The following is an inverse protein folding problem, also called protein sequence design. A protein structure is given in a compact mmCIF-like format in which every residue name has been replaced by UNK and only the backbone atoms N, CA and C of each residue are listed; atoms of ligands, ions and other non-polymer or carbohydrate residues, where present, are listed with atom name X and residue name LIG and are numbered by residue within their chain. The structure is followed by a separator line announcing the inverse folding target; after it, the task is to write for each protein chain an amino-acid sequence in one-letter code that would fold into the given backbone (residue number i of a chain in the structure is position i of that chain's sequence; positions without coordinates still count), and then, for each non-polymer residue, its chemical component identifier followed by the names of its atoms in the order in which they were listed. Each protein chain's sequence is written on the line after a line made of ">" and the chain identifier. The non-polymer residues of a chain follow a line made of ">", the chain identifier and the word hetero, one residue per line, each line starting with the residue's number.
data_IF_452663758296
#
_entry.id   IF_452663758296
#
_cell.length_a   1.000
_cell.length_b   1.000
_cell.length_c   1.000
_cell.angle_alpha   90.00
_cell.angle_beta   90.00
_cell.angle_gamma   90.00
#
_symmetry.space_group_name_H-M   'P 1'
#
loop_
_entity.id
_entity.type
_entity.pdbx_description
1 polymer ?
#
# COMPACT_ATOMS: atom_id res chain seq x y z
N UNK A 1 4.13 10.01 14.14
CA UNK A 1 3.77 10.87 13.49
C UNK A 1 2.83 10.07 12.58
N UNK A 2 1.44 10.92 12.38
CA UNK A 2 0.49 10.23 11.72
C UNK A 2 1.04 10.10 9.82
N UNK A 3 0.33 9.12 9.81
CA UNK A 3 0.77 8.68 8.41
C UNK A 3 -0.12 9.92 7.22
N UNK A 4 1.11 10.95 6.65
CA UNK A 4 -0.37 11.66 5.22
C UNK A 4 -1.07 10.73 4.44
N UNK A 5 -1.58 11.03 4.01
CA UNK A 5 -2.60 10.10 2.84
C UNK A 5 -2.05 10.55 1.89
N UNK A 6 -2.05 9.80 0.58
CA UNK A 6 -1.63 9.47 -0.73
C UNK A 6 -2.08 11.15 -1.31
N UNK A 7 -1.28 12.19 -1.88
CA UNK A 7 -1.89 13.35 -2.35
C UNK A 7 -2.27 13.19 -3.83
N UNK A 8 -3.90 13.69 -3.89
CA UNK A 8 -4.69 14.01 -5.20
C UNK A 8 -4.03 14.64 -5.66
N UNK A 9 -3.06 15.47 -5.76
CA UNK A 9 -2.37 16.10 -6.66
C UNK A 9 -1.57 14.98 -7.77
N UNK A 10 -0.96 13.81 -6.94
CA UNK A 10 -0.25 13.34 -7.63
C UNK A 10 -0.91 11.71 -8.35
N UNK A 11 -2.12 11.87 -7.78
CA UNK A 11 -3.07 10.59 -8.60
C UNK A 11 -3.53 11.06 -9.94
N UNK A 12 -3.40 12.67 -10.19
CA UNK A 12 -3.88 13.53 -11.62
C UNK A 12 -2.81 13.47 -11.99
N UNK A 13 -1.45 14.07 -11.37
CA UNK A 13 -0.27 14.06 -12.41
C UNK A 13 -0.08 12.55 -12.89
N UNK A 14 -0.01 11.28 -12.50
CA UNK A 14 0.07 9.94 -12.60
C UNK A 14 -1.43 9.86 -13.91
N UNK A 15 -2.35 10.20 -13.48
CA UNK A 15 -3.56 10.00 -14.33
C UNK A 15 -3.52 10.58 -15.86
N UNK A 16 -2.70 12.09 -16.24
CA UNK A 16 -2.27 12.30 -17.07
C UNK A 16 -1.28 11.87 -18.55
N UNK A 17 -0.32 11.50 -17.79
CA UNK A 17 0.41 9.97 -18.35
C UNK A 17 0.21 8.99 -19.08
N UNK A 18 -1.26 8.43 -18.50
CA UNK A 18 -1.10 6.74 -19.04
C UNK A 18 -1.95 7.28 -20.43
N UNK A 19 -1.33 6.44 -21.11
CA UNK A 19 -1.39 6.18 -22.66
C UNK A 19 -2.89 5.79 -22.49
N UNK A 20 -3.81 6.75 -23.58
CA UNK A 20 -5.17 6.47 -24.01
C UNK A 20 -5.76 7.30 -23.00
N UNK A 21 -5.46 7.52 -21.84
CA UNK A 21 -6.76 7.99 -20.77
C UNK A 21 -6.99 9.66 -20.88
N UNK A 22 -8.52 9.91 -20.84
CA UNK A 22 -8.77 10.99 -20.78
C UNK A 22 -9.26 11.41 -19.52
N UNK A 23 -8.51 11.62 -17.95
CA UNK A 23 -9.02 12.00 -16.83
C UNK A 23 -9.73 13.17 -17.03
N UNK A 24 -11.16 13.11 -16.04
CA UNK A 24 -12.26 14.19 -16.24
C UNK A 24 -12.52 14.43 -14.64
N UNK A 25 -12.60 13.67 -13.58
CA UNK A 25 -13.20 14.23 -12.22
C UNK A 25 -12.74 13.31 -11.31
N UNK A 26 -12.22 13.89 -10.33
CA UNK A 26 -11.39 12.91 -8.82
C UNK A 26 -12.34 12.95 -7.85
N UNK A 27 -12.89 12.07 -7.34
CA UNK A 27 -13.78 11.54 -6.35
C UNK A 27 -12.44 11.23 -4.95
N UNK A 28 -12.65 11.99 -3.77
CA UNK A 28 -11.94 11.18 -2.89
C UNK A 28 -12.62 10.53 -1.71
N UNK A 29 -12.72 8.97 -2.03
CA UNK A 29 -13.61 7.88 -1.24
C UNK A 29 -12.87 7.41 0.36
N UNK A 30 -13.81 6.91 0.91
CA UNK A 30 -12.86 6.06 2.18
C UNK A 30 -13.67 4.71 1.90
N UNK A 31 -13.03 3.73 1.08
CA UNK A 31 -13.01 2.46 0.46
C UNK A 31 -13.24 1.35 1.76
N UNK A 32 -14.26 1.07 2.41
CA UNK A 32 -14.71 0.34 3.24
C UNK A 32 -14.27 -0.96 3.47
N UNK A 33 -13.87 -1.43 4.18
CA UNK A 33 -12.42 -2.72 4.31
C UNK A 33 -13.01 -3.30 5.68
N UNK A 34 -13.13 -4.65 5.86
CA UNK A 34 -13.18 -5.92 6.96
C UNK A 34 -11.71 -5.75 7.53
N UNK A 35 -10.91 -5.41 8.37
CA UNK A 35 -9.36 -5.93 9.29
C UNK A 35 -10.35 -6.70 10.28
N UNK A 36 -9.51 -8.12 9.93
CA UNK A 36 -10.13 -9.31 10.23
C UNK A 36 -8.95 -10.09 11.09
N UNK A 37 -8.47 -9.83 12.66
CA UNK A 37 -8.09 -10.85 13.14
C UNK A 37 -8.00 -12.37 13.32
N UNK A 38 -7.04 -12.56 13.02
CA UNK A 38 -6.98 -14.19 12.65
C UNK A 38 -5.80 -15.65 13.53
N UNK A 39 -5.79 -16.20 14.24
CA UNK A 39 -5.20 -17.08 14.79
C UNK A 39 -4.85 -18.36 13.34
N UNK A 40 -3.39 -18.88 13.25
CA UNK A 40 -3.23 -20.30 13.09
C UNK A 40 -2.18 -20.37 13.64
N UNK A 41 -1.98 -21.74 13.24
CA UNK A 41 -0.61 -22.64 13.64
C UNK A 41 0.69 -22.47 12.51
N UNK A 42 1.62 -22.39 13.20
CA UNK A 42 2.45 -22.54 12.95
C UNK A 42 4.03 -23.64 13.75
N UNK A 43 4.83 -24.21 12.62
CA UNK A 43 5.76 -25.04 13.77
C UNK A 43 7.32 -23.97 13.94
N UNK A 44 7.45 -24.00 15.05
CA UNK A 44 8.71 -23.63 15.18
C UNK A 44 9.82 -24.57 14.74
N UNK A 45 10.62 -24.11 14.86
CA UNK A 45 12.00 -25.65 14.38
C UNK A 45 13.18 -25.14 15.88
N UNK A 46 13.35 -26.32 16.53
CA UNK A 46 14.18 -26.29 17.21
C UNK A 46 15.03 -27.58 17.09
N UNK A 47 16.17 -27.73 17.61
CA UNK A 47 16.73 -28.99 18.32
C UNK A 47 15.82 -29.54 19.28
N UNK A 48 16.18 -30.99 18.73
CA UNK A 48 15.38 -31.97 19.71
C UNK A 48 16.43 -31.78 21.06
N UNK A 49 16.36 -31.79 22.53
CA UNK A 49 16.64 -32.29 23.56
C UNK A 49 16.86 -33.77 23.14
N UNK A 50 18.37 -34.73 24.03
CA UNK A 50 19.08 -35.51 23.30
C UNK A 50 18.28 -36.86 23.91
N UNK A 51 17.21 -36.22 25.23
CA UNK A 51 16.14 -37.54 25.46
C UNK A 51 15.28 -37.50 24.67
N UNK A 52 14.40 -36.62 24.73
CA UNK A 52 13.14 -36.55 23.56
C UNK A 52 13.66 -37.14 22.01
N UNK A 53 14.79 -37.06 21.68
CA UNK A 53 15.12 -37.50 20.43
C UNK A 53 15.19 -38.60 20.33
N UNK A 54 15.62 -39.66 21.43
CA UNK A 54 16.05 -40.98 21.59
C UNK A 54 14.74 -41.60 22.36
N UNK A 55 13.57 -41.26 22.64
CA UNK A 55 12.76 -41.77 22.99
C UNK A 55 11.61 -41.73 21.58
N UNK A 56 11.72 -40.38 20.84
CA UNK A 56 10.73 -41.01 19.74
C UNK A 56 11.20 -41.71 18.55
N UNK A 57 12.52 -41.55 18.70
CA UNK A 57 13.34 -42.82 18.04
C UNK A 57 13.63 -44.05 18.39
N UNK A 58 12.89 -44.12 19.50
CA UNK A 58 12.75 -45.72 20.33
C UNK A 58 11.47 -46.26 19.43
N UNK A 59 10.35 -45.18 19.64
CA UNK A 59 9.38 -45.55 18.93
C UNK A 59 9.20 -45.66 17.47
N UNK A 60 9.80 -45.07 16.91
CA UNK A 60 9.73 -45.07 15.73
C UNK A 60 10.84 -46.59 14.66
N UNK A 61 12.06 -46.60 15.30
CA UNK A 61 13.02 -47.32 14.47
C UNK A 61 12.67 -48.40 15.26
N UNK A 62 12.88 -49.12 17.10
CA UNK A 62 12.63 -49.61 17.73
C UNK A 62 11.47 -50.40 18.02
N UNK A 63 10.41 -49.76 17.80
CA UNK A 63 8.98 -50.34 17.98
C UNK A 63 8.38 -50.14 19.54
N UNK A 64 9.22 -49.37 20.10
CA UNK A 64 9.14 -49.33 21.89
C UNK A 64 7.55 -48.90 21.98
N UNK A 65 6.81 -49.26 21.71
CA UNK A 65 4.84 -48.77 22.84
C UNK A 65 4.85 -48.43 23.31
N UNK A 66 5.37 -48.88 24.54
CA UNK A 66 5.22 -48.49 25.76
C UNK A 66 5.82 -47.95 26.24
N UNK A 67 5.36 -47.40 27.87
CA UNK A 67 6.50 -46.58 28.43
C UNK A 67 7.13 -47.37 29.37
N UNK A 68 7.03 -48.35 29.66
CA UNK A 68 7.95 -49.39 30.53
C UNK A 68 8.98 -49.99 29.56
N UNK A 69 8.51 -49.89 28.35
CA UNK A 69 9.54 -50.70 27.32
C UNK A 69 10.41 -49.75 26.96
N UNK A 70 10.11 -48.16 26.86
CA UNK A 70 11.32 -46.81 26.79
C UNK A 70 12.28 -46.77 28.00
N UNK A 71 11.87 -47.43 29.04
CA UNK A 71 12.29 -46.99 30.54
C UNK A 71 13.49 -48.19 30.57
N UNK A 72 12.88 -49.38 30.18
CA UNK A 72 13.72 -50.49 30.29
C UNK A 72 14.86 -50.64 29.22
N UNK A 73 14.38 -49.95 28.31
CA UNK A 73 15.35 -50.32 26.78
C UNK A 73 16.49 -49.06 27.50
N UNK A 74 16.16 -48.17 27.83
CA UNK A 74 17.19 -46.83 27.76
C UNK A 74 17.40 -47.00 29.29
N UNK A 75 17.35 -47.82 30.25
CA UNK A 75 17.71 -47.74 31.39
C UNK A 75 17.41 -46.39 31.97
N UNK A 76 16.24 -45.77 31.87
CA UNK A 76 15.93 -44.48 32.72
C UNK A 76 14.76 -44.34 33.78
N UNK A 77 14.65 -43.52 34.44
CA UNK A 77 13.75 -43.59 35.52
C UNK A 77 12.34 -43.68 35.51
N UNK A 78 11.13 -44.30 35.39
CA UNK A 78 10.20 -43.80 34.90
C UNK A 78 9.76 -42.96 34.80
N UNK A 79 9.38 -41.71 35.56
CA UNK A 79 9.11 -40.88 36.17
C UNK A 79 9.84 -39.93 34.79
N UNK A 80 11.15 -39.91 34.62
CA UNK A 80 11.60 -39.18 33.65
C UNK A 80 10.87 -39.44 32.22
N UNK A 81 10.65 -40.60 32.11
CA UNK A 81 9.87 -41.25 30.84
C UNK A 81 8.79 -40.38 30.51
N UNK A 82 8.04 -40.50 31.78
CA UNK A 82 6.65 -39.80 31.43
C UNK A 82 7.03 -38.44 31.45
N UNK A 83 7.88 -37.99 32.16
CA UNK A 83 7.26 -36.38 32.03
C UNK A 83 7.85 -35.71 30.66
N UNK A 84 9.02 -36.82 29.89
CA UNK A 84 9.46 -36.71 28.69
C UNK A 84 8.36 -36.88 27.56
N UNK A 85 7.68 -38.01 27.53
CA UNK A 85 6.71 -38.52 26.71
C UNK A 85 5.14 -37.74 26.96
N UNK A 86 4.83 -37.26 28.24
CA UNK A 86 3.99 -35.88 28.92
C UNK A 86 3.75 -34.69 27.87
N UNK A 87 5.00 -33.97 27.61
CA UNK A 87 5.74 -32.91 27.00
C UNK A 87 5.66 -33.35 25.48
N UNK A 88 6.31 -34.16 25.05
CA UNK A 88 6.19 -34.97 23.13
C UNK A 88 4.06 -35.14 23.22
N UNK A 89 3.58 -35.09 23.95
CA UNK A 89 1.93 -35.28 24.17
C UNK A 89 1.63 -33.96 23.35
N UNK A 90 2.26 -32.86 24.68
CA UNK A 90 2.13 -31.47 24.75
C UNK A 90 2.22 -31.39 23.47
N UNK A 91 3.23 -30.99 23.13
CA UNK A 91 3.93 -30.51 21.27
C UNK A 91 2.90 -31.52 20.18
N UNK A 92 2.09 -32.48 20.31
CA UNK A 92 1.78 -33.20 19.43
C UNK A 92 2.51 -34.38 19.03
N UNK A 93 3.67 -34.69 19.50
CA UNK A 93 4.77 -35.22 18.55
C UNK A 93 4.34 -37.12 18.70
N UNK A 94 3.60 -37.21 20.08
CA UNK A 94 2.83 -38.59 20.64
C UNK A 94 1.98 -38.25 21.15
N UNK A 95 1.14 -39.88 20.81
CA UNK A 95 -0.15 -39.89 21.58
C UNK A 95 -0.24 -40.91 22.45
N UNK A 96 -0.66 -40.83 23.40
CA UNK A 96 -0.68 -41.35 25.02
C UNK A 96 -1.82 -41.80 25.03
N UNK A 97 -2.70 -43.37 25.33
CA UNK A 97 -3.73 -44.43 25.52
C UNK A 97 -3.12 -45.51 25.68
N UNK A 98 -4.28 -45.75 27.01
CA UNK A 98 -4.12 -47.30 27.22
C UNK A 98 -2.90 -47.97 27.90
N UNK A 99 -1.79 -46.88 28.12
CA UNK A 99 -0.38 -47.72 28.29
C UNK A 99 0.44 -47.58 27.00
N UNK A 100 -0.26 -47.59 25.91
CA UNK A 100 0.42 -47.26 24.53
C UNK A 100 0.92 -46.14 24.49
N UNK A 101 2.15 -46.08 23.49
CA UNK A 101 2.98 -44.59 23.47
C UNK A 101 2.96 -45.15 21.69
N UNK A 102 2.55 -44.00 20.46
CA UNK A 102 2.77 -44.16 19.32
C UNK A 102 3.01 -42.46 18.67
N UNK A 103 3.62 -42.07 17.83
CA UNK A 103 3.93 -41.40 16.85
C UNK A 103 2.37 -40.82 16.09
N UNK A 104 2.57 -39.22 16.02
CA UNK A 104 2.21 -38.60 15.23
C UNK A 104 2.63 -38.65 13.84
N UNK A 105 1.66 -37.83 12.98
CA UNK A 105 2.40 -37.84 11.58
C UNK A 105 3.20 -36.63 11.78
N UNK A 106 3.39 -35.07 12.73
CA UNK A 106 3.93 -34.93 13.00
C UNK A 106 5.25 -35.09 13.61
N UNK A 107 5.25 -36.50 14.54
CA UNK A 107 6.81 -37.07 15.58
C UNK A 107 7.06 -37.77 14.33
N UNK A 108 6.24 -38.31 13.58
CA UNK A 108 7.55 -39.07 12.54
C UNK A 108 8.27 -38.16 11.69
N UNK A 109 7.54 -37.14 11.65
CA UNK A 109 8.14 -36.47 10.29
C UNK A 109 9.39 -35.65 11.06
N UNK A 110 9.35 -35.03 12.19
CA UNK A 110 10.00 -34.31 13.10
C UNK A 110 11.18 -35.33 13.51
N UNK A 111 11.22 -37.14 13.79
CA UNK A 111 12.45 -37.68 13.79
C UNK A 111 12.93 -38.04 12.85
N UNK A 112 12.43 -37.92 11.74
CA UNK A 112 13.20 -38.01 10.80
C UNK A 112 14.03 -37.30 10.32
N UNK A 113 13.49 -35.85 10.28
CA UNK A 113 14.44 -34.70 9.62
C UNK A 113 15.14 -34.52 10.98
N UNK A 114 15.35 -34.83 12.22
CA UNK A 114 16.04 -34.37 13.42
C UNK A 114 15.81 -33.14 14.26
N UNK A 115 14.61 -32.92 13.48
CA UNK A 115 14.25 -31.35 14.59
C UNK A 115 12.64 -31.51 14.93
N UNK A 116 12.76 -30.94 15.83
CA UNK A 116 11.58 -30.69 16.91
C UNK A 116 11.00 -29.68 16.25
N UNK A 117 9.83 -30.42 15.58
CA UNK A 117 9.13 -28.56 15.33
C UNK A 117 7.76 -28.60 16.58
N UNK A 118 7.70 -27.61 16.74
CA UNK A 118 6.89 -27.08 17.87
C UNK A 118 5.69 -26.28 17.63
N UNK A 119 4.01 -26.58 17.76
CA UNK A 119 3.26 -25.93 17.18
C UNK A 119 3.12 -24.39 17.83
N UNK A 120 2.80 -23.34 17.40
CA UNK A 120 2.80 -21.89 18.12
C UNK A 120 1.85 -21.58 17.37
N UNK A 121 0.89 -20.67 18.14
CA UNK A 121 0.36 -20.02 17.58
C UNK A 121 0.75 -18.51 16.91
N UNK A 122 -0.14 -18.40 15.91
CA UNK A 122 0.21 -17.25 15.05
C UNK A 122 -0.75 -16.35 14.63
N UNK A 123 -0.85 -15.09 15.47
CA UNK A 123 -1.90 -13.87 14.58
C UNK A 123 -1.79 -13.34 13.69
N UNK A 124 -2.65 -13.07 12.76
CA UNK A 124 -2.73 -12.37 11.25
C UNK A 124 -3.48 -11.50 11.35
N UNK A 125 -3.04 -10.10 10.83
CA UNK A 125 -4.30 -9.63 10.90
C UNK A 125 -4.57 -9.27 8.92
N UNK A 126 -5.83 -9.29 8.47
CA UNK A 126 -5.99 -9.86 6.77
C UNK A 126 -7.30 -8.30 7.24
N UNK A 127 -6.79 -7.52 5.39
CA UNK A 127 -7.96 -6.95 4.71
C UNK A 127 -8.73 -7.24 3.74
N UNK A 128 -10.04 -7.42 3.96
CA UNK A 128 -10.74 -7.76 3.37
C UNK A 128 -11.86 -6.46 2.64
N UNK A 129 -11.45 -6.37 1.58
CA UNK A 129 -12.97 -5.39 0.71
C UNK A 129 -14.41 -5.40 0.67
N UNK A 130 -15.07 -4.90 1.11
CA UNK A 130 -17.00 -5.57 1.41
C UNK A 130 -17.36 -5.33 0.20
N UNK A 131 -17.37 -5.25 -0.66
CA UNK A 131 -18.25 -4.63 -2.10
C UNK A 131 -17.89 -6.66 -2.77
N UNK A 132 -16.91 -6.90 -3.22
CA UNK A 132 -16.94 -8.20 -3.61
C UNK A 132 -16.11 -9.28 -2.61
N UNK A 133 -16.27 -9.01 -1.42
CA UNK A 133 -15.53 -9.86 -0.30
C UNK A 133 -14.31 -10.48 -0.86
N UNK A 134 -13.31 -9.58 -1.33
CA UNK A 134 -12.29 -10.24 -1.46
C UNK A 134 -11.12 -9.98 -0.56
N UNK A 135 -9.84 -10.51 -0.72
CA UNK A 135 -8.65 -10.48 0.75
C UNK A 135 -8.12 -9.23 -0.28
N UNK A 136 -7.58 -8.15 0.21
CA UNK A 136 -6.47 -7.50 -0.61
C UNK A 136 -5.19 -7.92 -1.01
N UNK A 137 -4.44 -7.26 -1.90
CA UNK A 137 -3.43 -8.47 -2.23
C UNK A 137 -2.30 -7.90 -1.04
N UNK A 138 -0.99 -8.43 -1.14
CA UNK A 138 0.11 -8.14 -0.51
C UNK A 138 0.21 -6.95 -0.33
N UNK A 139 0.36 -5.82 -1.72
CA UNK A 139 0.94 -5.12 -2.08
C UNK A 139 0.14 -3.93 -0.92
N UNK A 140 -0.99 -4.26 -0.53
CA UNK A 140 -1.36 -3.31 0.50
C UNK A 140 -1.29 -3.29 1.60
N UNK A 141 -0.24 -4.29 2.29
CA UNK A 141 0.09 -4.55 4.07
C UNK A 141 2.07 -3.97 3.90
N UNK A 142 2.28 -4.10 2.18
CA UNK A 142 3.67 -3.63 1.97
C UNK A 142 3.62 -1.84 1.93
N UNK A 143 4.13 -1.22 3.29
CA UNK A 143 4.53 0.33 3.26
C UNK A 143 3.63 1.00 3.84
N UNK A 144 3.04 2.12 3.74
CA UNK A 144 2.99 3.57 3.98
C UNK A 144 1.48 3.83 4.01
N UNK A 145 0.63 2.40 3.65
CA UNK A 145 -0.81 3.06 3.75
C UNK A 145 -1.56 3.46 4.99
N UNK A 146 -2.57 4.49 4.50
CA UNK A 146 -2.81 5.07 5.81
C UNK A 146 -4.63 4.37 6.18
N UNK A 147 -4.60 2.79 7.09
CA UNK A 147 -5.83 2.82 7.70
C UNK A 147 -6.66 3.57 8.48
N UNK A 148 -7.91 3.87 8.29
CA UNK A 148 -8.75 4.70 9.29
C UNK A 148 -9.42 3.86 9.92
N UNK A 149 -10.01 3.64 10.95
CA UNK A 149 -10.61 2.63 12.03
C UNK A 149 -12.13 3.38 12.15
N UNK A 150 -12.13 4.85 11.65
CA UNK A 150 -13.29 5.08 11.56
C UNK A 150 -13.65 5.84 10.15
N UNK A 151 -14.35 6.58 9.63
CA UNK A 151 -15.20 7.05 8.35
C UNK A 151 -14.32 8.86 8.88
N UNK A 152 -13.64 8.72 9.77
CA UNK A 152 -13.24 10.50 10.03
C UNK A 152 -11.98 10.65 9.69
N UNK A 153 -11.48 11.44 9.11
CA UNK A 153 -9.86 11.49 8.11
C UNK A 153 -9.63 12.85 8.95
N UNK A 154 -8.68 13.02 9.53
CA UNK A 154 -8.19 13.81 10.52
C UNK A 154 -7.72 15.11 8.99
N UNK A 155 -8.00 16.39 9.83
CA UNK A 155 -6.90 17.37 8.45
C UNK A 155 -5.78 17.45 8.70
N UNK A 156 -5.15 17.03 9.19
CA UNK A 156 -3.74 16.48 9.37
C UNK A 156 -3.18 16.31 8.59
N UNK A 157 -3.58 15.06 8.06
CA UNK A 157 -3.14 14.03 7.22
C UNK A 157 -4.08 13.94 6.16
N UNK A 158 -4.15 15.40 5.65
CA UNK A 158 -5.22 15.52 4.04
C UNK A 158 -4.28 16.72 3.84
N UNK A 159 -3.62 16.68 2.96
CA UNK A 159 -2.02 17.52 2.48
C UNK A 159 -2.55 18.62 1.67
N UNK A 160 -3.92 18.37 0.74
CA UNK A 160 -4.33 19.42 -0.43
C UNK A 160 -6.06 19.62 0.26
N UNK A 161 -6.48 19.38 1.40
CA UNK A 161 -7.79 20.04 1.81
C UNK A 161 -9.45 18.93 1.20
N UNK A 162 -9.08 17.81 0.37
CA UNK A 162 -9.57 16.84 0.25
C UNK A 162 -10.59 16.22 1.23
N UNK A 163 -11.90 16.35 0.86
CA UNK A 163 -13.12 15.81 1.56
C UNK A 163 -13.52 14.23 0.84
N UNK A 164 -12.70 13.70 2.42
CA UNK A 164 -13.50 11.87 1.50
C UNK A 164 -14.68 11.75 1.95
N UNK A 165 -15.21 11.31 1.09
CA UNK A 165 -16.69 10.44 1.20
C UNK A 165 -16.41 8.87 1.39
N UNK A 166 -17.62 8.25 2.46
CA UNK A 166 -17.08 6.64 2.68
C UNK A 166 -18.19 6.22 1.54
N UNK A 167 -17.92 5.19 1.14
CA UNK A 167 -18.59 4.13 0.26
C UNK A 167 -19.13 3.19 1.19
N UNK A 168 -20.31 2.96 1.11
CA UNK A 168 -21.29 2.29 1.57
C UNK A 168 -21.62 0.87 0.95
N UNK A 169 -21.27 -0.17 1.95
CA UNK A 169 -21.25 -1.90 1.64
C UNK A 169 -22.58 -2.04 2.46
N UNK A 170 -23.58 -2.77 1.81
CA UNK A 170 -24.29 -3.27 2.92
C UNK A 170 -24.03 -4.49 3.55
N UNK A 171 -23.36 -5.19 2.97
CA UNK A 171 -22.85 -6.96 3.10
C UNK A 171 -22.29 -6.94 4.29
N UNK A 172 -22.34 -7.74 5.10
CA UNK A 172 -21.72 -8.16 6.40
C UNK A 172 -20.83 -9.09 6.18
N UNK A 173 -19.57 -9.15 6.74
CA UNK A 173 -18.37 -9.87 7.05
C UNK A 173 -18.52 -11.27 7.09
N UNK A 174 -18.50 -12.47 6.65
CA UNK A 174 -18.68 -13.60 6.23
C UNK A 174 -17.29 -14.86 6.67
N UNK A 175 -16.98 -15.35 7.93
CA UNK A 175 -15.54 -15.74 8.71
C UNK A 175 -14.99 -16.92 7.48
N UNK A 176 -16.28 -17.14 6.44
CA UNK A 176 -15.79 -18.38 5.03
C UNK A 176 -14.58 -17.81 4.45
N UNK A 177 -14.69 -16.52 4.16
CA UNK A 177 -13.95 -15.86 3.11
C UNK A 177 -12.51 -15.89 3.76
N UNK A 178 -12.31 -16.09 5.26
CA UNK A 178 -10.42 -16.50 5.32
C UNK A 178 -10.30 -17.80 5.64
N UNK A 179 -11.54 -18.68 5.67
CA UNK A 179 -11.28 -20.19 5.23
C UNK A 179 -11.10 -20.47 3.65
N UNK A 180 -11.42 -20.21 3.03
CA UNK A 180 -11.38 -20.12 1.62
C UNK A 180 -10.22 -19.77 1.07
N UNK A 181 -9.59 -18.65 1.57
CA UNK A 181 -8.27 -18.20 1.54
C UNK A 181 -7.29 -19.13 1.75
N UNK A 182 -7.57 -19.51 2.93
CA UNK A 182 -6.47 -20.37 3.75
C UNK A 182 -6.54 -21.85 2.85
N UNK A 183 -7.45 -22.21 1.88
CA UNK A 183 -7.00 -23.75 0.94
C UNK A 183 -6.23 -22.77 -0.50
N UNK A 184 -6.50 -22.11 -0.92
CA UNK A 184 -5.57 -21.02 -2.06
C UNK A 184 -4.27 -21.58 -2.07
N UNK A 185 -3.68 -21.98 -3.11
CA UNK A 185 -2.67 -22.34 -3.21
C UNK A 185 -1.66 -20.73 -3.75
N UNK A 186 -2.39 -19.89 -4.16
CA UNK A 186 -2.06 -19.12 -3.85
C UNK A 186 -1.90 -17.42 -2.52
N UNK A 187 -2.38 -17.85 -1.49
CA UNK A 187 -2.69 -17.47 -0.45
C UNK A 187 -1.40 -16.44 -0.23
N UNK A 188 -0.86 -16.58 -0.37
CA UNK A 188 0.69 -16.05 -0.15
C UNK A 188 1.09 -14.54 -0.72
N UNK A 189 0.52 -14.33 -1.85
CA UNK A 189 -0.09 -13.51 -2.37
C UNK A 189 -1.07 -12.69 -1.69
N UNK A 190 -1.78 -12.62 -0.97
CA UNK A 190 -2.73 -12.14 -0.22
C UNK A 190 -2.22 -11.85 1.92
N UNK A 191 -1.09 -12.25 1.94
CA UNK A 191 0.00 -11.62 3.24
C UNK A 191 -0.80 -12.88 4.01
N UNK A 192 -1.17 -13.94 3.39
CA UNK A 192 -1.51 -15.31 4.44
C UNK A 192 -0.17 -16.35 4.02
N UNK A 193 1.30 -16.44 4.63
CA UNK A 193 1.97 -17.45 4.85
C UNK A 193 1.57 -18.66 4.68
N UNK A 194 1.93 -19.35 3.42
CA UNK A 194 2.20 -20.97 3.07
C UNK A 194 2.19 -21.57 4.58
N UNK A 195 3.27 -21.62 5.12
CA UNK A 195 3.35 -22.41 6.47
C UNK A 195 2.05 -22.51 7.69
N UNK A 196 1.33 -21.43 7.40
CA UNK A 196 0.29 -21.63 8.47
C UNK A 196 -0.86 -22.30 8.41
N UNK A 197 -1.29 -22.98 9.52
CA UNK A 197 -2.49 -24.09 9.36
C UNK A 197 -3.50 -23.81 10.82
N UNK A 198 -4.63 -24.35 10.10
CA UNK A 198 -5.60 -24.25 10.95
C UNK A 198 -6.64 -23.16 11.25
N UNK A 199 -6.47 -21.96 9.98
CA UNK A 199 -7.00 -20.61 10.21
C UNK A 199 -8.37 -20.67 10.77
N UNK A 200 -8.29 -19.76 11.18
CA UNK A 200 -9.51 -19.16 12.51
C UNK A 200 -10.08 -17.56 12.74
N UNK A 201 -10.76 -17.61 12.31
CA UNK A 201 -11.23 -15.74 12.97
C UNK A 201 -11.43 -15.59 14.27
N UNK A 202 -10.66 -14.81 15.13
CA UNK A 202 -10.99 -14.29 16.31
C UNK A 202 -11.63 -13.26 16.12
N UNK A 203 -11.58 -12.42 15.21
CA UNK A 203 -13.00 -11.04 15.31
C UNK A 203 -12.42 -10.55 13.96
N UNK A 204 -13.03 -9.53 13.71
CA UNK A 204 -13.51 -8.58 12.72
C UNK A 204 -14.01 -7.14 13.38
N UNK A 205 -12.91 -5.70 12.12
CA UNK A 205 -13.48 -4.89 12.94
C UNK A 205 -13.62 -3.93 11.49
N UNK A 206 -14.48 -2.68 11.66
CA UNK A 206 -14.21 -1.97 10.33
C UNK A 206 -12.69 -0.73 10.44
N UNK A 207 -12.67 -0.88 9.22
CA UNK A 207 -11.53 -0.28 8.29
C UNK A 207 -11.84 0.64 7.05
N UNK A 208 -11.14 1.40 6.89
CA UNK A 208 -11.21 2.68 5.90
C UNK A 208 -10.16 3.38 5.05
N UNK A 209 -9.76 2.40 3.74
CA UNK A 209 -8.57 2.88 3.17
C UNK A 209 -8.86 3.89 2.21
N UNK A 210 -8.30 5.46 2.52
CA UNK A 210 -8.50 6.80 1.50
C UNK A 210 -8.03 6.10 0.26
N UNK A 211 -8.81 6.66 -0.70
CA UNK A 211 -8.62 6.43 -1.78
C UNK A 211 -8.84 7.49 -2.74
N UNK A 212 -8.45 7.44 -3.81
CA UNK A 212 -8.84 8.27 -5.30
C UNK A 212 -9.19 7.69 -6.40
N UNK A 213 -10.66 8.05 -6.87
CA UNK A 213 -11.07 7.26 -8.24
C UNK A 213 -11.50 8.66 -8.98
N UNK A 214 -10.22 8.26 -10.12
CA UNK A 214 -10.65 9.29 -11.32
C UNK A 214 -11.51 8.55 -12.23
N UNK A 215 -12.54 9.64 -12.96
CA UNK A 215 -12.94 9.34 -13.58
C UNK A 215 -12.58 9.63 -15.23
N UNK A 216 -12.34 8.53 -15.98
CA UNK A 216 -12.00 8.70 -17.25
C UNK A 216 -13.25 9.00 -18.43
N UNK A 217 -13.31 9.79 -19.45
CA UNK A 217 -13.53 9.85 -20.54
C UNK A 217 -14.35 8.89 -21.35
N UNK A 218 -13.72 7.48 -21.47
CA UNK A 218 -13.92 6.24 -21.94
C UNK A 218 -15.13 5.47 -20.66
N UNK A 219 -15.50 5.84 -19.75
CA UNK A 219 -16.00 5.99 -18.40
C UNK A 219 -15.26 4.28 -17.72
N UNK A 220 -14.32 4.41 -17.37
CA UNK A 220 -13.44 4.09 -16.89
C UNK A 220 -13.08 4.62 -15.32
N UNK A 221 -12.59 4.20 -13.96
CA UNK A 221 -12.39 4.73 -13.13
C UNK A 221 -10.94 4.00 -12.59
N UNK A 222 -10.12 5.01 -12.54
CA UNK A 222 -8.27 5.14 -12.00
C UNK A 222 -8.75 4.76 -10.58
N UNK A 223 -8.12 3.88 -9.76
CA UNK A 223 -7.98 3.98 -8.45
C UNK A 223 -6.52 4.50 -7.78
N UNK A 224 -6.27 4.96 -6.48
CA UNK A 224 -5.49 5.22 -6.13
C UNK A 224 -5.07 5.85 -4.81
N UNK A 225 -4.77 4.23 -4.31
CA UNK A 225 -4.93 4.51 -2.49
C UNK A 225 -3.60 4.76 -1.70
N UNK A 226 -2.36 4.91 -2.71
CA UNK A 226 -0.98 4.96 -2.31
C UNK A 226 0.06 3.76 -2.58
N UNK A 227 -0.84 2.72 -3.06
CA UNK A 227 0.25 1.63 -3.17
C UNK A 227 1.01 1.38 -4.33
N UNK A 228 2.33 1.67 -3.37
CA UNK A 228 3.46 1.55 -4.03
C UNK A 228 3.49 3.02 -5.48
N UNK A 229 2.70 4.23 -4.91
CA UNK A 229 2.54 5.38 -5.82
C UNK A 229 2.24 5.38 -6.90
N UNK A 230 1.23 3.86 -7.51
CA UNK A 230 0.78 3.74 -8.43
C UNK A 230 -0.71 3.39 -8.42
N UNK A 231 -0.70 2.90 -9.59
CA UNK A 231 -2.78 2.63 -9.80
C UNK A 231 -2.99 1.34 -9.35
N UNK A 232 -3.99 1.25 -8.30
CA UNK A 232 -4.40 0.40 -7.72
C UNK A 232 -5.31 -0.35 -8.22
N UNK A 233 -4.56 -1.02 -9.10
CA UNK A 233 -5.33 -2.06 -10.03
C UNK A 233 -6.48 -3.07 -9.22
N UNK A 234 -5.77 -3.74 -7.86
CA UNK A 234 -7.02 -4.06 -7.21
C UNK A 234 -8.33 -3.65 -6.95
N UNK A 235 -8.38 -2.26 -6.51
CA UNK A 235 -9.39 -1.46 -6.39
C UNK A 235 -10.63 -0.83 -7.78
N UNK A 236 -9.62 -0.75 -8.99
CA UNK A 236 -10.45 -0.82 -10.33
C UNK A 236 -10.46 -2.06 -10.83
N UNK A 237 -10.17 -3.34 -10.17
CA UNK A 237 -10.94 -4.53 -10.93
C UNK A 237 -12.06 -4.62 -9.97
N UNK A 238 -12.68 -4.02 -9.17
CA UNK A 238 -13.67 -4.16 -7.82
C UNK A 238 -14.36 -2.98 -8.50
N UNK A 239 -14.42 -1.94 -8.92
CA UNK A 239 -14.77 -0.56 -9.59
C UNK A 239 -15.39 -1.86 -11.05
N UNK A 240 -15.18 -2.32 -11.82
CA UNK A 240 -15.40 -2.89 -12.49
C UNK A 240 -16.41 -3.98 -12.51
N UNK A 241 -16.31 -4.85 -11.46
CA UNK A 241 -17.37 -5.64 -11.36
C UNK A 241 -18.53 -5.48 -10.11
N UNK A 242 -18.31 -4.08 -9.94
CA UNK A 242 -19.61 -3.61 -8.85
C UNK A 242 -19.91 -2.35 -9.31
N UNK A 243 -21.06 -2.26 -10.47
CA UNK A 243 -21.50 -1.25 -11.13
C UNK A 243 -22.42 -0.24 -10.45
N UNK A 244 -22.67 -0.23 -9.11
CA UNK A 244 -23.14 0.26 -7.90
C UNK A 244 -21.79 2.09 -7.72
N UNK A 245 -20.45 1.07 -8.02
CA UNK A 245 -19.71 2.54 -7.87
C UNK A 245 -19.65 3.24 -8.83
N UNK A 246 -19.90 2.80 -10.01
CA UNK A 246 -19.75 3.91 -11.20
C UNK A 246 -20.93 4.46 -11.01
N UNK A 247 -22.08 4.36 -10.64
CA UNK A 247 -23.47 4.76 -10.52
C UNK A 247 -23.41 5.72 -9.42
N UNK A 248 -22.59 5.81 -7.92
CA UNK A 248 -23.00 6.46 -7.12
C UNK A 248 -21.83 7.81 -8.00
N UNK A 249 -20.69 7.49 -8.50
CA UNK A 249 -19.93 8.51 -8.93
C UNK A 249 -20.54 9.30 -10.41
N UNK A 250 -21.44 8.41 -11.38
CA UNK A 250 -22.30 9.48 -11.88
C UNK A 250 -23.33 10.17 -11.39
N UNK A 251 -23.77 9.85 -10.36
CA UNK A 251 -25.27 10.11 -10.10
C UNK A 251 -24.76 11.74 -9.26
N UNK A 252 -23.42 11.72 -9.23
CA UNK A 252 -22.41 13.16 -8.17
C UNK A 252 -22.46 14.55 -9.09
N UNK A 253 -23.69 15.41 -8.80
CA UNK A 253 -23.70 16.75 -9.72
C UNK A 253 -22.72 17.04 -10.26
N UNK A 254 -22.47 17.24 -11.69
CA UNK A 254 -21.56 17.84 -12.29
C UNK A 254 -21.98 19.09 -12.60
N UNK A 255 -21.17 19.91 -12.25
CA UNK A 255 -20.60 21.39 -12.64
C UNK A 255 -20.17 21.56 -13.76
N UNK A 256 -20.65 22.98 -14.64
CA UNK A 256 -19.57 22.77 -15.94
C UNK A 256 -18.17 23.18 -15.44
N UNK A 257 -16.87 22.48 -16.07
CA UNK A 257 -15.18 23.07 -15.25
C UNK A 257 -15.53 24.53 -15.90
N UNK A 258 -15.94 24.36 -17.40
CA UNK A 258 -15.60 25.96 -17.75
C UNK A 258 -16.12 26.81 -16.72
N UNK A 259 -17.30 26.80 -15.56
CA UNK A 259 -17.79 27.85 -15.09
C UNK A 259 -16.64 27.80 -13.81
N UNK A 260 -16.30 26.71 -13.32
CA UNK A 260 -15.51 26.56 -11.84
C UNK A 260 -14.19 27.28 -12.52
N UNK A 261 -13.86 27.07 -13.43
CA UNK A 261 -12.18 27.56 -13.61
C UNK A 261 -12.54 29.17 -14.04
N UNK A 262 -13.54 29.37 -14.59
CA UNK A 262 -13.85 31.18 -14.72
C UNK A 262 -13.82 31.75 -13.54
N UNK A 263 -14.50 31.21 -12.74
CA UNK A 263 -14.75 31.47 -11.38
C UNK A 263 -13.00 31.84 -10.36
N UNK A 264 -13.00 30.48 -10.69
CA UNK A 264 -11.49 30.23 -9.98
C UNK A 264 -10.55 31.43 -10.86
N UNK A 265 -10.05 31.81 -11.69
CA UNK A 265 -9.52 33.25 -12.64
C UNK A 265 -9.72 34.02 -12.04
N UNK A 266 -11.67 34.76 -11.77
CA UNK A 266 -11.83 35.90 -11.53
C UNK A 266 -11.68 35.98 -9.59
N UNK A 267 -12.11 34.65 -9.43
CA UNK A 267 -11.65 35.34 -7.52
C UNK A 267 -9.69 35.04 -6.84
N UNK A 268 -9.41 34.85 -7.71
CA UNK A 268 -7.69 35.51 -7.58
C UNK A 268 -7.38 36.54 -8.49
N UNK A 269 -8.35 37.31 -9.34
CA UNK A 269 -7.69 38.46 -10.05
C UNK A 269 -6.45 38.29 -10.75
N UNK A 270 -6.55 36.43 -11.44
CA UNK A 270 -5.52 36.11 -12.55
C UNK A 270 -5.78 36.67 -13.53
N UNK A 271 -4.61 37.15 -14.49
CA UNK A 271 -4.88 37.47 -15.74
C UNK A 271 -4.28 36.33 -16.61
N UNK A 272 -5.53 35.70 -17.47
CA UNK A 272 -5.76 34.24 -18.07
C UNK A 272 -6.17 33.52 -18.90
N UNK A 273 -6.08 32.66 -19.87
CA UNK A 273 -7.34 31.96 -20.86
C UNK A 273 -7.23 30.98 -20.62
N UNK A 274 -8.32 30.00 -20.37
CA UNK A 274 -9.02 28.79 -20.20
C UNK A 274 -8.61 28.08 -21.59
N UNK A 275 -8.21 26.91 -21.53
CA UNK A 275 -7.87 26.09 -22.74
C UNK A 275 -8.43 24.49 -22.70
N UNK A 276 -9.40 23.64 -23.32
CA UNK A 276 -9.36 22.42 -23.30
C UNK A 276 -8.49 21.73 -24.30
N UNK A 277 -7.57 20.77 -23.32
CA UNK A 277 -6.91 19.74 -24.47
C UNK A 277 -7.07 18.94 -24.98
N UNK A 278 -6.46 18.51 -26.15
CA UNK A 278 -6.95 16.93 -26.93
C UNK A 278 -6.56 16.18 -25.73
N UNK A 279 -6.08 16.33 -24.40
CA UNK A 279 -5.95 15.55 -23.64
C UNK A 279 -7.20 15.03 -22.67
N UNK A 280 -7.67 16.19 -22.81
CA UNK A 280 -9.00 16.08 -21.83
C UNK A 280 -9.31 16.88 -20.61
N UNK A 281 -8.02 17.37 -20.43
CA UNK A 281 -7.45 18.02 -19.65
C UNK A 281 -7.83 19.86 -19.19
N UNK A 282 -8.40 20.26 -18.76
CA UNK A 282 -8.81 22.18 -18.77
C UNK A 282 -6.96 22.63 -18.45
N UNK A 283 -6.57 23.66 -19.13
CA UNK A 283 -5.69 24.48 -18.99
C UNK A 283 -5.58 25.65 -18.56
N UNK A 284 -5.28 26.30 -17.33
CA UNK A 284 -5.35 27.82 -17.29
C UNK A 284 -3.77 28.56 -17.96
N UNK A 285 -3.91 29.29 -18.94
CA UNK A 285 -2.46 29.94 -19.11
C UNK A 285 -2.49 31.11 -18.81
N UNK A 286 -1.41 31.45 -17.85
CA UNK A 286 -1.45 32.56 -16.93
C UNK A 286 -0.23 33.58 -17.47
N UNK A 287 -0.57 34.54 -17.40
CA UNK A 287 0.74 35.79 -17.75
C UNK A 287 1.50 35.64 -16.90
N UNK A 288 2.90 35.92 -17.05
CA UNK A 288 3.90 35.41 -16.09
C UNK A 288 4.40 36.60 -14.87
N UNK A 289 3.72 37.37 -14.97
CA UNK A 289 3.49 38.02 -13.54
C UNK A 289 2.19 37.45 -12.69
N UNK A 290 1.82 36.64 -13.04
CA UNK A 290 0.78 35.76 -12.38
C UNK A 290 1.72 34.58 -10.93
N UNK A 291 2.98 34.70 -11.61
CA UNK A 291 4.22 33.85 -10.58
C UNK A 291 5.07 34.83 -10.05
N UNK A 292 5.73 33.92 -9.07
CA UNK A 292 6.61 34.61 -8.18
C UNK A 292 6.36 34.01 -6.59
N UNK A 293 6.16 34.98 -5.73
CA UNK A 293 5.48 34.74 -4.10
C UNK A 293 4.96 35.38 -3.80
N UNK A 294 4.11 35.46 -2.89
CA UNK A 294 2.99 35.72 -2.18
C UNK A 294 3.05 37.31 -2.51
N UNK A 295 1.81 37.71 -2.91
CA UNK A 295 0.36 37.12 -3.12
C UNK A 295 -0.10 36.01 -4.82
N UNK A 296 1.29 36.06 -5.49
CA UNK A 296 1.80 35.36 -6.82
C UNK A 296 1.63 33.92 -6.22
N UNK A 297 1.18 32.79 -7.55
CA UNK A 297 1.62 31.80 -7.59
C UNK A 297 2.85 31.20 -7.40
N UNK A 298 2.69 30.55 -6.31
CA UNK A 298 5.03 29.98 -6.79
C UNK A 298 4.99 28.97 -7.69
N UNK A 299 6.70 29.42 -8.11
CA UNK A 299 6.65 28.86 -9.55
C UNK A 299 6.79 27.54 -8.99
N UNK A 300 6.40 26.64 -8.52
CA UNK A 300 6.39 25.35 -8.60
C UNK A 300 4.78 24.85 -8.68
N UNK A 301 4.18 25.98 -9.11
CA UNK A 301 2.75 25.00 -9.15
C UNK A 301 2.66 25.34 -10.96
N UNK A 302 3.95 26.26 -11.56
CA UNK A 302 3.43 26.02 -13.33
C UNK A 302 3.77 24.66 -13.54
N UNK A 303 2.83 23.92 -14.54
CA UNK A 303 2.72 22.69 -14.66
C UNK A 303 2.19 21.75 -13.53
N UNK A 304 1.67 22.23 -12.68
CA UNK A 304 0.74 22.11 -11.88
C UNK A 304 -0.30 21.55 -11.57
N UNK A 305 -1.18 20.56 -11.26
CA UNK A 305 -2.60 20.17 -10.97
C UNK A 305 -3.19 21.18 -9.81
N UNK A 306 -4.17 22.09 -10.42
CA UNK A 306 -5.46 22.51 -9.18
C UNK A 306 -6.56 21.61 -9.30
N UNK A 307 -6.81 21.29 -8.15
CA UNK A 307 -8.10 21.01 -7.96
C UNK A 307 -9.54 22.20 -6.88
N UNK A 308 -10.66 21.50 -8.06
CA UNK A 308 -11.61 22.73 -7.27
C UNK A 308 -12.71 21.73 -7.79
N UNK A 309 -14.00 21.36 -6.44
CA UNK A 309 -15.49 21.20 -6.40
C UNK A 309 -14.90 19.44 -7.70
N UNK A 310 -13.89 18.64 -7.17
CA UNK A 310 -13.74 17.21 -7.83
C UNK A 310 -12.89 17.44 -9.78
N UNK A 311 -13.33 18.75 -9.89
CA UNK A 311 -12.15 19.06 -11.13
C UNK A 311 -10.76 19.69 -10.93
N UNK A 312 -10.09 19.17 -12.29
CA UNK A 312 -8.33 19.37 -12.03
C UNK A 312 -8.48 20.53 -13.15
N UNK A 313 -7.64 21.24 -13.33
CA UNK A 313 -7.12 21.93 -14.09
C UNK A 313 -5.38 22.34 -13.81
N UNK A 314 -4.53 22.16 -15.56
CA UNK A 314 -3.32 22.32 -15.14
C UNK A 314 -2.72 23.62 -15.48
N UNK A 315 -2.56 24.17 -14.54
CA UNK A 315 -1.46 25.53 -14.17
C UNK A 315 -0.56 26.06 -15.17
N UNK A 316 -0.81 26.59 -16.09
CA UNK A 316 0.26 26.77 -16.91
C UNK A 316 0.85 28.81 -17.31
N UNK A 317 1.98 28.62 -18.23
CA UNK A 317 2.59 29.56 -18.34
C UNK A 317 2.99 29.19 -19.97
N UNK A 318 2.78 30.72 -20.77
CA UNK A 318 3.81 30.73 -22.22
C UNK A 318 5.15 31.16 -22.55
N UNK A 319 5.72 31.86 -20.90
CA UNK A 319 7.09 32.01 -20.67
C UNK A 319 7.83 31.00 -20.46
N UNK A 320 8.28 30.72 -21.54
CA UNK A 320 9.57 29.43 -21.48
C UNK A 320 10.49 29.86 -20.23
N UNK A 321 11.26 31.62 -19.83
CA UNK A 321 12.02 31.60 -18.99
C UNK A 321 11.65 30.84 -17.79
N UNK A 322 9.69 31.09 -17.33
CA UNK A 322 9.32 30.93 -15.72
C UNK A 322 9.18 29.60 -15.94
N UNK A 323 8.53 28.74 -16.41
CA UNK A 323 8.88 27.14 -17.12
C UNK A 323 10.42 26.72 -16.56
N UNK A 324 11.34 27.28 -17.70
CA UNK A 324 12.81 26.33 -17.02
C UNK A 324 13.00 26.63 -15.65
N UNK A 325 12.36 27.86 -14.95
CA UNK A 325 12.68 28.14 -13.56
C UNK A 325 12.25 27.62 -12.52
N UNK A 326 11.25 26.99 -12.93
CA UNK A 326 10.02 26.03 -12.17
C UNK A 326 10.89 24.73 -12.36
N UNK A 327 11.38 24.33 -13.43
CA UNK A 327 11.88 23.22 -13.43
C UNK A 327 13.19 23.10 -12.36
N UNK A 328 14.27 24.16 -12.84
CA UNK A 328 15.03 24.04 -11.85
C UNK A 328 15.21 24.10 -10.06
N UNK A 329 13.91 24.70 -9.56
CA UNK A 329 13.37 24.42 -8.60
C UNK A 329 12.90 22.97 -8.06
N UNK A 330 12.19 22.78 -9.11
CA UNK A 330 11.68 21.51 -8.65
C UNK A 330 12.90 20.35 -8.90
N UNK A 331 13.57 20.70 -9.60
CA UNK A 331 14.81 19.42 -9.67
C UNK A 331 16.14 19.44 -8.48
N UNK A 332 15.88 20.78 -7.54
CA UNK A 332 16.78 21.03 -6.64
C UNK A 332 15.75 21.02 -5.45
N UNK A 333 14.66 20.87 -5.43
CA UNK A 333 13.93 20.30 -4.03
C UNK A 333 13.88 19.00 -4.68
N UNK A 334 14.24 17.78 -5.28
CA UNK A 334 14.25 16.56 -5.43
C UNK A 334 15.75 16.07 -5.15
N UNK A 335 16.71 16.40 -4.60
CA UNK A 335 17.76 16.61 -4.16
C UNK A 335 17.40 15.56 -2.58
N UNK A 336 16.74 16.06 -1.74
CA UNK A 336 16.20 16.46 -0.63
C UNK A 336 15.21 14.83 -0.81
N UNK A 337 15.10 14.66 -1.44
CA UNK A 337 14.18 13.27 -1.30
C UNK A 337 14.77 11.98 -1.21
N UNK A 338 14.51 11.10 0.00
CA UNK A 338 15.23 9.74 0.71
C UNK A 338 15.62 8.95 -0.98
N UNK A 339 15.00 8.66 -1.95
CA UNK A 339 14.57 7.82 -3.00
C UNK A 339 15.85 8.37 -4.19
N UNK A 340 16.71 9.68 -3.97
CA UNK A 340 17.11 10.33 -5.03
C UNK A 340 18.47 9.88 -4.51
N UNK A 341 19.38 9.24 -4.48
CA UNK A 341 20.57 9.14 -4.15
C UNK A 341 21.71 9.05 -5.28
N UNK A 342 21.89 8.86 -6.40
CA UNK A 342 22.84 9.12 -7.11
C UNK A 342 22.49 10.57 -7.94
N UNK A 343 23.23 10.86 -8.81
CA UNK A 343 22.95 11.94 -9.94
C UNK A 343 22.41 11.23 -11.39
N UNK A 344 22.01 10.17 -11.31
CA UNK A 344 21.43 9.04 -12.34
C UNK A 344 20.11 9.45 -12.17
N UNK A 345 19.62 8.85 -10.91
CA UNK A 345 18.15 9.20 -9.99
C UNK A 345 17.61 10.48 -10.45
N UNK A 346 18.49 11.45 -10.06
CA UNK A 346 18.13 12.86 -10.39
C UNK A 346 17.77 13.27 -11.72
N UNK A 347 18.61 12.74 -12.53
CA UNK A 347 18.39 12.90 -14.01
C UNK A 347 17.50 12.36 -14.40
N UNK A 348 17.11 11.20 -14.35
CA UNK A 348 15.99 10.49 -14.58
C UNK A 348 14.40 11.59 -14.51
N UNK A 349 14.67 11.99 -12.86
CA UNK A 349 13.23 12.79 -12.51
C UNK A 349 13.65 13.95 -13.44
N UNK A 350 14.21 14.73 -13.46
CA UNK A 350 14.78 16.13 -13.98
C UNK A 350 13.82 15.67 -15.74
N UNK A 351 14.35 14.51 -16.44
CA UNK A 351 13.91 14.68 -17.35
C UNK A 351 12.39 14.66 -17.74
N UNK A 352 11.56 13.77 -16.52
CA UNK A 352 10.16 14.05 -15.98
C UNK A 352 9.46 15.10 -16.43
N UNK A 353 10.20 15.93 -15.27
CA UNK A 353 9.69 17.06 -15.29
C UNK A 353 10.15 18.28 -16.39
N UNK A 354 11.16 18.20 -16.72
CA UNK A 354 11.27 19.16 -18.14
C UNK A 354 10.30 18.69 -19.07
N UNK A 355 10.18 17.37 -19.48
CA UNK A 355 8.93 16.70 -20.69
C UNK A 355 7.46 17.71 -20.05
N UNK A 356 7.27 17.42 -18.93
CA UNK A 356 5.96 17.69 -18.48
C UNK A 356 6.25 19.25 -18.05
N UNK A 357 6.82 20.28 -18.12
CA UNK A 357 7.45 21.79 -18.37
C UNK A 357 7.71 22.32 -19.58
N UNK A 358 7.61 21.10 -20.68
CA UNK A 358 7.68 21.65 -22.15
C UNK A 358 9.46 22.31 -22.16
N UNK A 359 10.28 22.07 -21.49
CA UNK A 359 11.68 22.61 -21.88
C UNK A 359 12.64 21.84 -21.54
N UNK A 360 14.01 22.47 -22.10
CA UNK A 360 14.84 21.16 -22.46
C UNK A 360 15.72 20.98 -21.00
N UNK A 361 16.10 19.97 -20.36
CA UNK A 361 16.31 18.94 -19.14
C UNK A 361 17.82 19.54 -18.51
N UNK A 362 17.25 20.62 -17.84
CA UNK A 362 18.44 21.47 -16.79
C UNK A 362 19.79 20.32 -16.47
N UNK A 363 20.99 21.44 -16.78
CA UNK A 363 22.15 20.61 -16.67
C UNK A 363 22.73 20.91 -15.18
N UNK A 364 23.38 20.21 -14.56
CA UNK A 364 23.94 20.22 -13.42
C UNK A 364 24.48 21.54 -12.60
N UNK A 365 25.13 21.85 -14.20
CA UNK A 365 25.78 23.27 -13.91
C UNK A 365 24.78 24.61 -13.69
N UNK A 366 23.87 24.72 -14.66
CA UNK A 366 22.56 25.48 -14.52
C UNK A 366 22.04 25.55 -13.28
N UNK A 367 22.09 24.12 -12.62
CA UNK A 367 21.17 24.04 -11.39
C UNK A 367 22.21 24.29 -10.08
N UNK A 368 23.19 24.32 -10.37
CA UNK A 368 24.32 24.77 -8.98
C UNK A 368 24.26 26.33 -9.22
N UNK A 369 24.61 26.89 -10.86
CA UNK A 369 24.67 28.28 -11.13
C UNK A 369 23.18 29.11 -10.51
N UNK A 370 21.94 28.17 -10.65
CA UNK A 370 20.26 28.86 -10.29
C UNK A 370 20.63 28.67 -8.47
N UNK A 371 21.07 27.42 -7.91
CA UNK A 371 21.01 27.53 -6.61
C UNK A 371 21.89 28.69 -5.87
N UNK A 372 23.09 29.06 -6.08
CA UNK A 372 23.73 30.00 -6.00
C UNK A 372 23.01 31.47 -5.85
N UNK A 373 22.76 31.65 -7.00
CA UNK A 373 21.65 32.95 -7.35
C UNK A 373 20.74 33.00 -6.18
N UNK A 374 19.85 32.13 -6.23
CA UNK A 374 18.31 32.36 -5.18
C UNK A 374 18.89 31.99 -4.06
N UNK A 375 20.10 31.92 -3.27
CA UNK A 375 20.82 31.68 -2.11
C UNK A 375 20.73 30.55 -1.40
N UNK A 376 19.72 29.30 -2.04
CA UNK A 376 19.20 28.05 -1.88
C UNK A 376 20.64 26.88 -0.99
N UNK A 377 21.16 27.28 -0.11
CA UNK A 377 22.67 26.49 0.14
C UNK A 377 22.10 25.60 0.82
N UNK A 378 20.97 25.32 1.35
CA UNK A 378 20.76 23.79 1.76
C UNK A 378 20.34 22.86 0.95
N UNK A 379 19.82 23.01 -0.18
CA UNK A 379 20.16 22.20 -1.23
C UNK A 379 21.00 21.97 -2.31
N UNK A 380 21.80 22.72 -2.04
CA UNK A 380 23.45 22.60 -2.43
C UNK A 380 24.09 21.89 -2.02
N UNK A 381 24.22 21.58 -0.47
CA UNK A 381 25.10 20.92 0.33
C UNK A 381 24.17 19.16 -0.34
N UNK A 382 23.32 18.99 -0.23
CA UNK A 382 22.50 17.55 -0.89
C UNK A 382 22.95 17.31 -2.44
N UNK A 383 22.83 18.34 -3.26
CA UNK A 383 23.34 18.10 -4.65
C UNK A 383 24.48 17.86 -4.81
N UNK A 384 25.49 18.26 -4.16
CA UNK A 384 27.00 17.84 -4.16
C UNK A 384 27.34 16.69 -3.54
N UNK A 385 26.50 16.32 -1.90
CA UNK A 385 26.68 14.92 -1.65
C UNK A 385 26.29 13.95 -2.77
N UNK A 386 25.53 13.90 -3.93
CA UNK A 386 25.17 13.00 -5.22
C UNK A 386 26.15 12.31 -5.76
N UNK A 387 26.55 10.99 -5.38
CA UNK A 387 27.70 10.03 -6.27
C UNK A 387 27.20 10.28 -7.42
#
# INVERSE_FOLDING_TARGET
>A
MSRIIYPARRAVEHAVTVPGVRPLRLFPVLWPLWQVETTAQVYDEQPYELLDRFLVRGVLEAGLTRSVDLTAFYGLPHSLVERCLTFLTLIGHVRQGEGLVTLTPLGESSARAGIRYVPKESRQQLLVERFTARPLPRSHYRGSLTLLPTPDVPAEQVSDGSRFVPLFSPWAFRPEIVTQLGERPDRFDFNLPKQLRDLRVLGEQDAYLPAYLIESADGRLLAYSGVAGERDTFLESVCDRVPMIKQLIAAEPSQDPREIWTSWLADGKRKGTLRYLPSGVWRATLVAESFGGTPKLPLNRIGSYQLRKRHFIQVWTDDTKLRRQAAMQRALAMTQLREVRTRADLTNRMRAVAEQLEVTVPTFDELRRYAKREQLHAYLLHFDALE
#
